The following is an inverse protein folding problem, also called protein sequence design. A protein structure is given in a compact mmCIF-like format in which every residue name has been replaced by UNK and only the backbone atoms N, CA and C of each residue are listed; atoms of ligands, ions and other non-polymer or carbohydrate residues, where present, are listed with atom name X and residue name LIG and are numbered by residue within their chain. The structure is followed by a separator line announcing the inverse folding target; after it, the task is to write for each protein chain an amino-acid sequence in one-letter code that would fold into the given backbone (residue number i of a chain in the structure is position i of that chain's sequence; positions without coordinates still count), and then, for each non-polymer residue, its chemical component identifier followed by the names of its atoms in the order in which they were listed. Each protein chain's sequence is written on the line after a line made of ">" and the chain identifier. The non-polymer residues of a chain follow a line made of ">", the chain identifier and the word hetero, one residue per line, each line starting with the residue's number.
data_IF_201345596361
#
_entry.id   IF_201345596361
#
_cell.length_a   1.000
_cell.length_b   1.000
_cell.length_c   1.000
_cell.angle_alpha   90.00
_cell.angle_beta   90.00
_cell.angle_gamma   90.00
#
_symmetry.space_group_name_H-M   'P 1'
#
loop_
_entity.id
_entity.type
_entity.pdbx_description
1 polymer ?
#
# COMPACT_ATOMS: atom_id res chain seq x y z
N UNK A 1 5.30 14.90 21.66
CA UNK A 1 4.94 15.15 22.16
C UNK A 1 5.11 14.46 21.92
N UNK A 2 5.36 14.99 21.47
CA UNK A 2 4.77 14.93 21.58
C UNK A 2 4.42 14.64 21.29
N UNK A 3 4.97 14.95 20.84
CA UNK A 3 4.56 15.07 20.83
C UNK A 3 4.98 14.97 20.64
N UNK A 4 5.29 14.80 19.55
CA UNK A 4 4.82 14.74 20.35
C UNK A 4 5.16 14.60 20.36
N UNK A 5 5.32 15.43 20.31
CA UNK A 5 5.75 15.21 20.10
C UNK A 5 6.09 15.19 19.84
N UNK A 6 6.32 15.03 19.73
CA UNK A 6 6.64 15.24 19.63
C UNK A 6 6.29 15.74 19.64
N UNK A 7 7.18 16.23 19.37
CA UNK A 7 7.71 16.29 19.66
C UNK A 7 7.31 16.71 19.61
N UNK A 8 7.92 16.87 20.10
CA UNK A 8 7.28 17.21 19.88
C UNK A 8 7.91 18.47 20.11
N UNK A 9 8.25 18.81 20.38
CA UNK A 9 8.39 19.21 20.52
C UNK A 9 8.73 19.81 21.21
N UNK A 10 9.01 19.87 21.81
CA UNK A 10 8.72 20.83 21.92
C UNK A 10 8.74 21.72 22.35
N UNK A 11 8.49 21.80 22.95
CA UNK A 11 7.66 22.43 22.97
C UNK A 11 8.29 22.61 22.56
N UNK A 12 8.36 23.42 22.92
CA UNK A 12 8.14 23.68 22.40
C UNK A 12 9.42 24.38 22.31
N UNK A 13 10.17 24.13 21.56
CA UNK A 13 9.96 24.35 21.14
C UNK A 13 10.62 24.34 20.59
N UNK A 14 10.51 24.71 20.10
CA UNK A 14 10.76 24.02 19.62
C UNK A 14 10.36 24.58 19.43
N UNK A 15 10.09 24.93 19.48
CA UNK A 15 8.98 25.61 19.05
C UNK A 15 9.51 26.25 18.68
N UNK A 16 9.87 26.91 17.72
CA UNK A 16 9.72 27.55 17.45
C UNK A 16 10.16 27.26 17.07
N UNK A 17 11.59 27.17 16.49
CA UNK A 17 11.54 26.86 16.15
C UNK A 17 11.03 25.48 16.62
N UNK A 18 11.93 25.57 17.17
CA UNK A 18 10.43 24.52 17.59
C UNK A 18 9.55 25.05 16.90
N UNK A 19 9.24 25.86 16.81
CA UNK A 19 7.95 26.70 16.50
C UNK A 19 7.36 26.30 14.70
N UNK A 20 8.81 26.46 14.56
CA UNK A 20 8.74 25.82 12.97
C UNK A 20 8.96 24.49 12.62
N UNK A 21 9.54 23.50 13.40
CA UNK A 21 9.34 22.42 13.13
C UNK A 21 7.70 21.83 13.78
N UNK A 22 7.32 22.24 15.07
CA UNK A 22 6.28 22.21 15.30
C UNK A 22 4.85 22.64 14.53
N UNK A 23 5.76 23.74 13.94
CA UNK A 23 4.39 24.27 12.54
C UNK A 23 4.15 23.12 11.88
N UNK A 24 5.16 22.97 11.54
CA UNK A 24 5.21 21.51 10.19
C UNK A 24 4.14 20.78 10.57
N UNK A 25 4.81 19.99 11.94
CA UNK A 25 3.95 19.01 12.18
C UNK A 25 2.13 19.54 12.85
N UNK A 26 2.25 20.72 13.03
CA UNK A 26 0.57 20.95 13.73
C UNK A 26 0.03 22.04 12.49
N UNK A 27 0.28 22.09 11.39
CA UNK A 27 -0.74 22.34 10.31
C UNK A 27 -1.69 21.35 10.25
N UNK A 28 -1.55 20.11 10.59
CA UNK A 28 -2.54 19.08 9.89
C UNK A 28 -3.44 19.01 11.52
N UNK A 29 -4.00 19.95 11.76
CA UNK A 29 -5.16 19.81 12.75
C UNK A 29 -6.24 18.63 12.50
N UNK A 30 -6.72 18.62 13.70
CA UNK A 30 -7.97 17.77 13.70
C UNK A 30 -9.10 18.27 12.94
N UNK A 31 -9.59 17.50 12.38
CA UNK A 31 -10.53 17.95 11.91
C UNK A 31 -10.36 19.02 10.45
N UNK A 32 -9.22 18.62 9.85
CA UNK A 32 -8.68 19.76 8.97
C UNK A 32 -8.31 18.67 7.85
N UNK A 33 -8.65 19.10 6.83
CA UNK A 33 -8.54 17.86 5.27
C UNK A 33 -7.11 18.96 4.66
N UNK A 34 -6.09 18.01 4.22
CA UNK A 34 -5.26 18.79 3.50
C UNK A 34 -5.25 17.89 2.33
N UNK A 35 -4.88 18.73 1.01
CA UNK A 35 -5.07 17.74 0.02
C UNK A 35 -3.94 16.87 0.10
N UNK A 36 -3.98 15.56 -0.90
CA UNK A 36 -3.17 14.58 -0.77
C UNK A 36 -1.92 14.66 -1.25
N UNK A 37 -0.75 14.05 -0.92
CA UNK A 37 0.52 14.17 -1.70
C UNK A 37 1.14 13.34 -1.99
N UNK A 38 1.70 13.16 -2.92
CA UNK A 38 2.50 11.86 -3.65
C UNK A 38 4.06 12.28 -4.00
N UNK A 39 4.52 11.93 -3.07
CA UNK A 39 5.99 12.03 -2.95
C UNK A 39 6.64 10.89 -3.48
N UNK A 40 8.29 10.86 -3.80
CA UNK A 40 8.83 9.60 -4.15
C UNK A 40 9.11 8.59 -2.92
N UNK A 41 8.98 7.33 -3.54
CA UNK A 41 8.76 6.23 -2.38
C UNK A 41 9.96 5.99 -1.69
N UNK A 42 9.10 6.18 0.14
CA UNK A 42 10.30 6.27 1.11
C UNK A 42 10.60 4.82 1.84
N UNK A 43 11.89 5.12 2.58
CA UNK A 43 12.37 3.52 2.90
C UNK A 43 11.65 2.62 3.68
N UNK A 44 11.16 3.45 4.18
CA UNK A 44 9.67 2.65 5.34
C UNK A 44 8.11 2.07 4.65
N UNK A 45 8.49 2.64 3.07
CA UNK A 45 7.57 2.07 2.30
C UNK A 45 7.73 0.50 1.28
N UNK A 46 9.33 1.23 0.82
CA UNK A 46 9.91 -0.07 0.59
C UNK A 46 9.95 -1.70 1.16
N UNK A 47 10.62 -0.77 2.87
CA UNK A 47 10.19 -1.90 3.59
C UNK A 47 8.81 -2.62 3.42
N UNK A 48 8.03 -1.98 3.91
CA UNK A 48 6.94 -2.60 3.52
C UNK A 48 6.39 -3.43 2.44
N UNK A 49 7.18 -3.04 1.04
CA UNK A 49 6.78 -3.49 -0.45
C UNK A 49 7.62 -5.06 -0.02
N UNK A 50 8.48 -4.95 0.52
CA UNK A 50 9.89 -6.32 0.38
C UNK A 50 9.03 -7.16 1.27
N UNK A 51 8.53 -6.84 2.22
CA UNK A 51 7.93 -7.69 3.65
C UNK A 51 6.49 -8.24 3.02
N UNK A 52 5.50 -7.33 2.17
CA UNK A 52 4.37 -8.01 1.74
C UNK A 52 4.66 -8.80 0.79
N UNK A 53 5.71 -8.48 -0.16
CA UNK A 53 6.16 -9.56 -0.94
C UNK A 53 6.51 -10.93 -0.74
N UNK A 54 7.63 -10.63 0.47
CA UNK A 54 8.22 -12.27 0.73
C UNK A 54 6.80 -13.08 1.72
N UNK A 55 5.97 -12.54 2.12
CA UNK A 55 4.83 -12.83 3.14
C UNK A 55 4.28 -13.81 1.80
N UNK A 56 3.83 -13.22 0.67
CA UNK A 56 3.15 -14.18 0.02
C UNK A 56 4.06 -15.22 -0.58
N UNK A 57 5.27 -15.11 -0.94
CA UNK A 57 5.58 -15.61 -1.75
C UNK A 57 5.92 -17.09 -0.34
N UNK A 58 5.99 -16.64 0.30
CA UNK A 58 6.28 -17.95 1.60
C UNK A 58 4.61 -18.21 1.46
N UNK A 59 3.85 -17.58 1.49
CA UNK A 59 2.20 -18.32 1.52
C UNK A 59 1.92 -18.45 0.61
N UNK A 60 2.10 -18.95 -0.60
CA UNK A 60 2.17 -19.17 -2.24
C UNK A 60 2.82 -20.96 -1.88
N UNK A 61 4.17 -20.54 -1.45
CA UNK A 61 4.98 -21.98 -0.81
C UNK A 61 4.04 -22.66 0.02
N UNK A 62 3.37 -22.05 1.27
CA UNK A 62 2.91 -23.16 1.67
C UNK A 62 2.35 -23.75 1.68
N UNK A 63 1.01 -23.04 0.75
CA UNK A 63 -0.43 -23.37 0.39
C UNK A 63 -0.27 -24.33 -1.23
N UNK A 64 0.46 -24.05 -1.74
CA UNK A 64 0.52 -24.77 -3.02
C UNK A 64 1.79 -25.13 -3.04
N UNK A 65 2.88 -25.14 -2.75
CA UNK A 65 3.90 -25.74 -2.91
C UNK A 65 4.54 -25.81 -4.25
N UNK A 66 4.41 -23.93 -4.59
CA UNK A 66 4.47 -23.42 -5.51
C UNK A 66 5.50 -22.47 -5.38
N UNK A 67 6.37 -21.99 -6.37
CA UNK A 67 7.47 -21.09 -6.43
C UNK A 67 6.38 -19.90 -7.23
N UNK A 68 7.26 -18.60 -6.51
CA UNK A 68 6.25 -17.05 -7.11
C UNK A 68 7.32 -16.34 -7.05
N UNK A 69 7.63 -15.70 -8.90
CA UNK A 69 8.43 -14.91 -9.15
C UNK A 69 8.32 -13.27 -9.73
N UNK A 70 6.67 -13.05 -9.09
CA UNK A 70 6.23 -11.54 -9.33
C UNK A 70 5.85 -11.18 -11.01
N UNK A 71 5.53 -12.35 -11.74
CA UNK A 71 5.13 -12.48 -13.25
C UNK A 71 3.87 -12.42 -13.31
N UNK A 72 3.65 -12.24 -14.48
CA UNK A 72 1.54 -12.30 -14.29
C UNK A 72 0.84 -14.01 -14.37
N UNK A 73 2.03 -14.52 -14.71
CA UNK A 73 1.62 -15.96 -14.53
C UNK A 73 1.27 -16.30 -13.20
N UNK A 74 2.26 -15.53 -12.31
CA UNK A 74 1.62 -16.24 -10.72
C UNK A 74 0.27 -15.40 -10.40
N UNK A 75 -0.43 -14.67 -10.98
CA UNK A 75 -1.90 -14.02 -10.29
C UNK A 75 -2.92 -15.50 -10.13
N UNK A 76 -2.84 -16.45 -11.40
CA UNK A 76 -3.73 -17.52 -10.80
C UNK A 76 -3.50 -18.40 -9.21
N UNK A 77 -1.94 -18.21 -8.85
CA UNK A 77 -1.37 -18.78 -7.90
C UNK A 77 -2.18 -17.68 -6.74
N UNK A 78 -1.90 -16.65 -7.03
CA UNK A 78 -2.33 -15.58 -5.91
C UNK A 78 -4.06 -16.07 -5.88
N UNK A 79 -4.80 -15.78 -7.00
CA UNK A 79 -5.96 -16.77 -6.74
C UNK A 79 -6.60 -17.81 -6.11
N UNK A 80 -5.55 -18.62 -6.20
CA UNK A 80 -5.70 -20.03 -5.50
C UNK A 80 -5.54 -19.73 -4.39
N UNK A 81 -4.62 -19.05 -3.55
CA UNK A 81 -4.51 -18.61 -2.41
C UNK A 81 -5.52 -18.18 -1.67
N UNK A 82 -6.27 -17.23 -2.50
CA UNK A 82 -7.56 -16.68 -2.07
C UNK A 82 -8.49 -17.43 -2.22
N UNK A 83 -8.95 -18.22 -3.28
CA UNK A 83 -9.84 -19.01 -2.87
C UNK A 83 -10.25 -20.25 -2.30
N UNK A 84 -8.93 -20.17 -1.98
CA UNK A 84 -8.75 -21.55 -0.22
C UNK A 84 -9.31 -21.05 0.72
N UNK A 85 -9.80 -19.49 0.98
CA UNK A 85 -10.41 -19.02 2.50
C UNK A 85 -8.81 -19.04 3.39
N UNK A 86 -7.88 -19.43 3.15
CA UNK A 86 -6.63 -18.84 4.42
C UNK A 86 -6.63 -17.90 4.53
N UNK A 87 -7.10 -16.76 3.77
CA UNK A 87 -7.31 -15.20 4.37
C UNK A 87 -8.21 -15.12 4.58
N UNK A 88 -8.48 -14.40 5.81
CA UNK A 88 -9.87 -13.83 6.64
C UNK A 88 -10.05 -12.52 5.72
N UNK A 89 -11.43 -12.64 5.96
CA UNK A 89 -12.04 -11.12 5.67
C UNK A 89 -11.75 -10.20 6.49
N UNK A 90 -11.37 -10.44 8.00
CA UNK A 90 -10.85 -9.06 8.56
C UNK A 90 -9.11 -8.88 8.39
N UNK A 91 -8.26 -9.39 7.92
CA UNK A 91 -7.33 -9.34 7.86
C UNK A 91 -6.55 -8.54 6.97
N UNK A 92 -6.98 -7.16 7.23
CA UNK A 92 -6.51 -6.40 6.26
C UNK A 92 -5.20 -6.11 5.52
N UNK A 93 -4.20 -6.65 6.88
CA UNK A 93 -2.65 -6.46 6.27
C UNK A 93 -2.46 -7.48 5.38
N UNK A 94 -2.85 -8.61 5.14
CA UNK A 94 -3.17 -9.63 4.80
C UNK A 94 -3.35 -9.17 3.26
N UNK A 95 -4.87 -8.42 3.06
CA UNK A 95 -4.90 -7.89 1.95
C UNK A 95 -4.37 -6.85 1.41
N UNK A 96 -3.60 -5.85 2.29
CA UNK A 96 -3.09 -5.06 1.69
C UNK A 96 -1.98 -6.16 0.87
N UNK A 97 -1.26 -6.83 1.35
CA UNK A 97 0.42 -8.03 0.78
C UNK A 97 -0.18 -7.87 -0.29
N UNK A 98 -1.45 -8.63 -0.68
CA UNK A 98 -1.79 -8.82 -1.76
C UNK A 98 -1.82 -8.29 -2.90
N UNK A 99 -2.48 -7.31 -2.39
CA UNK A 99 -2.54 -5.65 -3.59
C UNK A 99 -0.95 -5.07 -3.92
N UNK A 100 -0.13 -5.16 -2.61
CA UNK A 100 0.69 -4.65 -3.22
C UNK A 100 2.07 -5.91 -3.74
N UNK A 101 1.53 -7.05 -4.08
CA UNK A 101 2.05 -7.94 -4.53
C UNK A 101 1.33 -7.77 -6.30
N UNK A 102 0.72 -7.46 -6.38
CA UNK A 102 -0.14 -7.76 -7.59
C UNK A 102 0.69 -6.21 -8.43
N UNK A 103 0.74 -4.68 -7.48
CA UNK A 103 1.21 -4.02 -8.18
C UNK A 103 2.49 -4.23 -8.44
N UNK A 104 3.26 -4.68 -7.31
CA UNK A 104 4.50 -5.42 -7.93
C UNK A 104 4.87 -6.21 -9.78
N UNK A 105 3.75 -7.18 -9.53
CA UNK A 105 3.69 -7.86 -11.35
C UNK A 105 3.60 -6.67 -12.22
N UNK A 106 2.75 -5.52 -11.49
CA UNK A 106 2.48 -4.78 -12.51
C UNK A 106 3.44 -4.20 -12.99
N UNK A 107 4.08 -3.41 -11.77
CA UNK A 107 6.02 -2.96 -12.08
C UNK A 107 6.55 -3.89 -13.39
N UNK A 108 6.28 -5.14 -12.92
CA UNK A 108 7.22 -5.79 -13.53
C UNK A 108 6.99 -6.28 -15.01
N UNK A 109 5.42 -5.78 -15.12
CA UNK A 109 5.00 -5.95 -16.43
C UNK A 109 4.77 -5.12 -17.51
N UNK A 110 4.49 -3.92 -17.06
CA UNK A 110 4.14 -2.80 -17.09
C UNK A 110 5.11 -1.42 -17.48
N UNK A 111 6.16 -1.23 -18.26
CA UNK A 111 6.70 0.30 -18.47
C UNK A 111 5.91 1.28 -18.00
N UNK A 112 6.78 1.66 -17.51
CA UNK A 112 6.50 3.38 -16.93
C UNK A 112 5.62 3.52 -15.41
N UNK A 113 5.28 2.35 -14.26
CA UNK A 113 4.76 2.60 -13.57
C UNK A 113 5.93 2.70 -12.06
N UNK A 114 6.05 3.34 -11.28
CA UNK A 114 6.51 3.74 -10.21
C UNK A 114 5.98 3.86 -8.96
N UNK A 115 6.99 3.34 -8.15
CA UNK A 115 6.32 3.05 -6.37
C UNK A 115 6.51 4.81 -5.91
N UNK A 116 5.49 5.15 -5.60
CA UNK A 116 5.27 6.87 -4.49
C UNK A 116 4.68 6.34 -3.47
N UNK A 117 4.82 7.52 -2.63
CA UNK A 117 4.46 7.04 -1.46
C UNK A 117 3.35 8.42 -0.62
N UNK A 118 2.22 7.85 -0.60
CA UNK A 118 0.74 8.91 -0.61
C UNK A 118 0.61 9.28 0.25
N UNK A 119 0.51 10.66 0.86
CA UNK A 119 0.63 11.31 1.99
C UNK A 119 -1.51 11.81 2.03
N UNK A 120 -1.78 11.47 3.06
CA UNK A 120 -3.59 11.61 2.62
C UNK A 120 -4.07 11.68 4.16
N UNK A 121 -3.94 12.93 4.90
CA UNK A 121 -4.62 13.01 6.25
C UNK A 121 -3.12 12.28 6.89
N UNK A 122 -3.72 10.99 7.92
CA UNK A 122 -2.95 10.29 8.63
C UNK A 122 -2.43 9.22 7.85
N UNK A 123 -2.83 9.02 6.42
CA UNK A 123 -2.77 7.66 5.98
C UNK A 123 -1.05 8.13 5.52
N UNK A 124 -0.25 7.06 5.27
CA UNK A 124 0.90 6.94 4.77
C UNK A 124 1.14 5.90 4.25
N UNK A 125 0.94 6.00 2.64
CA UNK A 125 0.96 4.34 1.87
C UNK A 125 2.10 4.44 1.11
N UNK A 126 2.71 2.71 0.60
CA UNK A 126 3.07 2.88 -0.75
C UNK A 126 1.96 2.90 -1.72
N UNK A 127 1.85 4.08 -3.23
CA UNK A 127 1.04 3.51 -4.16
C UNK A 127 2.04 3.45 -5.22
N UNK A 128 1.40 2.95 -6.98
CA UNK A 128 1.63 3.19 -8.04
C UNK A 128 1.25 4.23 -8.85
N UNK A 129 2.50 4.99 -9.62
CA UNK A 129 2.09 6.21 -9.96
C UNK A 129 2.05 5.94 -11.79
N UNK A 130 0.62 5.67 -12.23
CA UNK A 130 1.11 5.35 -13.39
C UNK A 130 0.19 6.56 -14.88
N UNK A 131 1.13 7.45 -15.22
CA UNK A 131 1.02 8.46 -16.18
C UNK A 131 0.36 9.66 -15.35
N UNK A 132 -1.04 9.61 -15.07
CA UNK A 132 -1.69 10.48 -14.36
C UNK A 132 -2.57 9.71 -13.53
N UNK A 133 -2.62 8.81 -13.12
CA UNK A 133 -3.00 7.97 -11.69
C UNK A 133 -2.71 7.02 -11.08
N UNK A 134 -3.11 6.88 -10.11
CA UNK A 134 -2.81 6.15 -9.02
C UNK A 134 -3.16 5.22 -8.66
N UNK A 135 -2.37 3.74 -8.10
CA UNK A 135 -3.20 2.69 -7.95
C UNK A 135 -3.01 2.64 -6.36
N UNK A 136 -3.56 2.34 -5.72
CA UNK A 136 -4.02 2.17 -4.72
C UNK A 136 -3.79 -0.04 -4.58
N UNK A 137 -2.79 -0.07 -3.53
CA UNK A 137 -2.90 -1.80 -3.42
C UNK A 137 -3.67 -1.90 -2.46
N UNK A 138 -4.20 -1.15 -1.37
CA UNK A 138 -5.25 -1.31 -0.53
C UNK A 138 -6.35 -2.19 -0.99
N UNK A 139 -6.67 -1.30 -2.08
CA UNK A 139 -7.72 -1.07 -2.90
C UNK A 139 -8.34 -2.45 -3.99
N UNK A 140 -7.03 -2.65 -4.22
CA UNK A 140 -7.06 -3.69 -5.37
C UNK A 140 -7.74 -4.93 -5.06
N UNK A 141 -7.63 -5.31 -3.54
CA UNK A 141 -8.03 -6.63 -3.33
C UNK A 141 -9.27 -5.89 -2.07
N UNK A 142 -8.61 -5.41 -0.56
CA UNK A 142 -9.23 -5.07 0.24
C UNK A 142 -10.45 -4.35 -0.11
N UNK A 143 -10.74 -3.86 -0.62
CA UNK A 143 -12.37 -2.52 -1.11
C UNK A 143 -13.32 -4.20 -1.15
N UNK A 144 -13.05 -4.93 -2.09
CA UNK A 144 -14.37 -6.23 -2.36
C UNK A 144 -14.27 -6.46 -1.28
N UNK A 145 -13.65 -7.39 -0.03
CA UNK A 145 -13.45 -8.03 0.69
C UNK A 145 -14.30 -7.24 1.70
N UNK A 146 -13.78 -5.91 2.03
CA UNK A 146 -14.37 -5.03 3.09
C UNK A 146 -16.02 -5.24 2.65
N UNK A 147 -16.23 -5.14 1.72
CA UNK A 147 -17.60 -5.21 1.05
C UNK A 147 -18.34 -6.34 0.84
N UNK A 148 -17.74 -7.70 1.35
CA UNK A 148 -18.46 -8.42 1.15
C UNK A 148 -18.11 -9.20 0.03
N UNK A 149 -18.01 -8.76 -0.81
CA UNK A 149 -18.13 -9.15 -2.27
C UNK A 149 -16.52 -10.53 -2.88
N UNK A 150 -16.59 -11.29 -3.55
CA UNK A 150 -15.54 -11.82 -4.32
C UNK A 150 -14.66 -11.05 -4.40
N UNK A 151 -13.46 -11.22 -4.21
CA UNK A 151 -12.37 -10.95 -5.12
C UNK A 151 -11.73 -11.48 -5.82
N UNK A 152 -11.52 -10.75 -7.08
CA UNK A 152 -11.10 -11.69 -8.46
C UNK A 152 -9.74 -10.89 -8.72
N UNK A 153 -8.91 -11.02 -8.39
CA UNK A 153 -7.43 -10.43 -8.55
C UNK A 153 -7.05 -10.42 -9.93
N UNK A 154 -7.56 -11.52 -10.79
CA UNK A 154 -7.37 -11.50 -12.14
C UNK A 154 -7.94 -10.24 -12.99
N UNK A 155 -9.06 -10.25 -12.23
CA UNK A 155 -9.80 -9.02 -13.22
C UNK A 155 -9.17 -7.50 -12.54
N UNK A 156 -9.45 -7.54 -11.55
CA UNK A 156 -8.36 -6.10 -10.73
C UNK A 156 -7.30 -6.00 -11.70
N UNK A 157 -6.50 -7.09 -11.87
CA UNK A 157 -5.29 -6.80 -12.63
C UNK A 157 -5.29 -6.59 -14.08
N UNK A 158 -6.24 -6.50 -14.56
CA UNK A 158 -6.58 -6.31 -16.10
C UNK A 158 -7.36 -5.14 -16.38
N UNK A 159 -8.64 -4.70 -15.43
CA UNK A 159 -8.75 -3.48 -15.08
C UNK A 159 -7.80 -2.67 -14.74
N UNK A 160 -6.88 -2.50 -14.02
CA UNK A 160 -5.83 -1.58 -14.10
C UNK A 160 -4.88 -1.10 -15.45
N UNK A 161 -5.10 -2.73 -16.11
CA UNK A 161 -3.96 -2.10 -17.67
C UNK A 161 -5.32 -1.71 -18.58
N UNK A 162 -6.48 -1.96 -18.37
CA UNK A 162 -7.31 -1.69 -19.37
C UNK A 162 -7.99 -0.28 -19.87
N UNK A 163 -8.00 0.34 -18.34
CA UNK A 163 -8.44 1.54 -18.10
C UNK A 163 -7.11 2.74 -17.76
N UNK A 164 -6.06 2.55 -18.33
CA UNK A 164 -5.08 3.40 -18.64
C UNK A 164 -4.77 4.23 -19.99
#
# INVERSE_FOLDING_TARGET
>A
IAFECSFTVPKGGVVKEAEDVIATLEVRKEGQKYPAELIPARLSEIYLINEAYEWVVSTVKQELKKDFQGIEEDLEKLQQVINSGKIGSKKKEEWLAIGITVCIILTNEVEGMEWKTLIDGNREAPVLQYKDRIIDPLKLAWSKVKAGEPCDIIEEYKSVIINH
#
